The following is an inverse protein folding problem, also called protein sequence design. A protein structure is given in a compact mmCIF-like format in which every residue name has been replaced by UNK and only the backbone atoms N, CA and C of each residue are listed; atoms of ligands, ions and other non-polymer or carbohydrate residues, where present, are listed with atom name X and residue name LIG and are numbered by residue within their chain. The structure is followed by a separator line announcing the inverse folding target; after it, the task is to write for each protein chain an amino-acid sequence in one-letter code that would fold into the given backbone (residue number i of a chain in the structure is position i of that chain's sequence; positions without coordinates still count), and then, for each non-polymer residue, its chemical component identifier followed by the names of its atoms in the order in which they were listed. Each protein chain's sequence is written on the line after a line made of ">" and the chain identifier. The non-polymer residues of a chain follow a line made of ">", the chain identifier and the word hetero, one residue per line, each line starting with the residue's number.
data_IF_332077209197
#
_entry.id   IF_332077209197
#
_cell.length_a   1.000
_cell.length_b   1.000
_cell.length_c   1.000
_cell.angle_alpha   90.00
_cell.angle_beta   90.00
_cell.angle_gamma   90.00
#
_symmetry.space_group_name_H-M   'P 1'
#
loop_
_entity.id
_entity.type
_entity.pdbx_description
1 polymer ?
#
# COMPACT_ATOMS: atom_id res chain seq x y z
N UNK A 1 -23.34 24.25 -4.20
CA UNK A 1 -22.16 23.31 -4.31
C UNK A 1 -22.52 22.47 -5.63
N UNK A 2 -23.58 21.44 -5.95
CA UNK A 2 -23.69 20.89 -6.85
C UNK A 2 -24.27 22.08 -8.00
N UNK A 3 -25.14 23.24 -7.66
CA UNK A 3 -25.51 23.69 -8.76
C UNK A 3 -23.86 24.75 -9.22
N UNK A 4 -23.17 25.36 -8.55
CA UNK A 4 -21.88 26.12 -8.69
C UNK A 4 -20.59 25.39 -7.82
N UNK A 5 -20.25 24.27 -8.30
CA UNK A 5 -18.53 23.64 -7.76
C UNK A 5 -17.35 24.37 -8.03
N UNK A 6 -16.61 23.58 -7.19
CA UNK A 6 -15.11 24.88 -7.16
C UNK A 6 -14.31 23.85 -8.59
N UNK A 7 -13.48 23.98 -8.59
CA UNK A 7 -12.72 23.59 -9.87
C UNK A 7 -11.83 22.24 -9.29
N UNK A 8 -11.06 22.33 -7.89
CA UNK A 8 -11.03 21.16 -7.11
C UNK A 8 -11.80 20.87 -5.68
N UNK A 9 -12.48 19.92 -5.63
CA UNK A 9 -13.07 19.19 -4.26
C UNK A 9 -12.19 18.55 -4.11
N UNK A 10 -11.58 18.56 -2.41
CA UNK A 10 -11.19 17.23 -1.86
C UNK A 10 -12.01 16.63 -0.61
N UNK A 11 -12.59 15.71 -0.59
CA UNK A 11 -13.45 15.01 0.62
C UNK A 11 -12.46 14.72 1.12
N UNK A 12 -11.92 14.99 2.54
CA UNK A 12 -11.47 14.26 3.75
C UNK A 12 -11.59 13.53 4.43
N UNK A 13 -11.56 12.40 5.27
CA UNK A 13 -12.57 11.50 6.28
C UNK A 13 -11.75 10.42 6.64
N UNK A 14 -12.17 9.95 7.88
CA UNK A 14 -11.76 8.65 8.63
C UNK A 14 -12.98 8.13 8.87
N UNK A 15 -14.10 8.29 8.40
CA UNK A 15 -15.46 7.79 8.40
C UNK A 15 -15.36 7.08 6.89
N UNK A 16 -16.56 5.93 7.10
CA UNK A 16 -16.58 4.78 6.15
C UNK A 16 -17.98 5.57 5.50
N UNK A 17 -18.57 5.82 6.18
CA UNK A 17 -20.06 6.54 5.79
C UNK A 17 -20.36 7.48 4.65
N UNK A 18 -19.03 8.07 4.06
CA UNK A 18 -18.69 8.52 3.10
C UNK A 18 -19.26 8.09 1.74
N UNK A 19 -19.09 6.47 1.47
CA UNK A 19 -19.43 5.59 1.14
C UNK A 19 -21.32 5.95 0.55
N UNK A 20 -22.05 6.30 1.55
CA UNK A 20 -23.46 6.20 1.55
C UNK A 20 -23.60 7.58 0.35
N UNK A 21 -23.07 8.67 0.48
CA UNK A 21 -23.08 9.71 -0.78
C UNK A 21 -22.19 9.62 -2.24
N UNK A 22 -22.26 8.07 -2.20
CA UNK A 22 -21.22 7.96 -3.73
C UNK A 22 -22.24 8.87 -4.86
N UNK A 23 -23.69 8.63 -5.10
CA UNK A 23 -24.00 8.92 -6.16
C UNK A 23 -24.30 10.50 -6.15
N UNK A 24 -24.38 11.35 -4.98
CA UNK A 24 -23.48 13.07 -5.13
C UNK A 24 -22.23 12.98 -5.39
N UNK A 25 -21.29 12.14 -4.98
CA UNK A 25 -19.73 12.49 -4.91
C UNK A 25 -19.56 12.16 -6.60
N UNK A 26 -20.51 10.73 -7.27
CA UNK A 26 -20.28 10.94 -8.79
C UNK A 26 -20.36 12.02 -9.21
N UNK A 27 -22.09 12.71 -9.12
CA UNK A 27 -22.30 13.54 -10.05
C UNK A 27 -20.90 14.96 -9.72
N UNK A 28 -21.30 15.06 -8.30
CA UNK A 28 -19.77 16.33 -8.40
C UNK A 28 -18.46 15.77 -9.02
N UNK A 29 -17.90 14.73 -9.17
CA UNK A 29 -16.97 14.52 -9.72
C UNK A 29 -17.22 14.58 -11.73
N UNK A 30 -17.88 14.75 -12.02
CA UNK A 30 -18.00 15.08 -13.34
C UNK A 30 -18.43 16.60 -13.79
N UNK A 31 -18.01 17.42 -12.58
CA UNK A 31 -18.34 18.74 -12.53
C UNK A 31 -17.43 19.64 -12.09
N UNK A 32 -15.98 18.75 -11.43
CA UNK A 32 -15.08 19.13 -10.97
C UNK A 32 -13.66 18.03 -10.60
N UNK A 33 -12.68 18.48 -10.22
CA UNK A 33 -11.26 17.64 -9.98
C UNK A 33 -11.63 16.91 -8.36
N UNK A 34 -12.42 15.97 -8.26
CA UNK A 34 -12.89 15.31 -7.36
C UNK A 34 -11.71 14.44 -6.80
N UNK A 35 -11.68 14.65 -5.25
CA UNK A 35 -10.61 13.50 -5.11
C UNK A 35 -11.30 12.98 -3.52
N UNK A 36 -11.28 11.62 -3.24
CA UNK A 36 -11.76 11.49 -1.81
C UNK A 36 -10.58 11.09 -1.15
N UNK A 37 -10.35 11.41 -0.27
CA UNK A 37 -8.91 11.03 0.88
C UNK A 37 -9.97 10.20 1.63
N UNK A 38 -9.41 8.73 2.55
CA UNK A 38 -9.99 8.26 3.06
C UNK A 38 -8.75 8.09 3.94
N UNK A 39 -8.23 8.65 5.32
CA UNK A 39 -7.61 8.23 6.20
C UNK A 39 -7.60 6.58 6.74
N UNK A 40 -6.27 6.06 6.71
CA UNK A 40 -6.24 4.53 7.04
C UNK A 40 -4.82 4.73 7.84
N UNK A 41 -4.98 5.15 8.90
CA UNK A 41 -3.21 5.43 9.64
C UNK A 41 -2.69 4.48 10.76
N UNK A 42 -3.65 3.04 10.19
CA UNK A 42 -3.56 2.06 11.78
C UNK A 42 -4.11 0.84 11.11
N UNK A 43 -3.72 -0.24 11.25
CA UNK A 43 -4.29 -1.73 11.46
C UNK A 43 -4.74 -2.02 13.00
N UNK A 44 -4.93 -0.98 13.81
CA UNK A 44 -5.15 -0.78 15.26
C UNK A 44 -6.94 -0.72 15.29
N UNK A 45 -7.86 -1.32 15.87
CA UNK A 45 -9.04 -1.00 16.21
C UNK A 45 -9.15 0.26 17.19
N UNK A 46 -8.38 -0.04 18.44
CA UNK A 46 -8.10 0.52 19.71
C UNK A 46 -6.79 1.02 19.94
N UNK A 47 -6.72 1.91 20.29
CA UNK A 47 -5.55 2.59 21.15
C UNK A 47 -6.10 3.05 22.88
N UNK A 48 -5.33 2.21 24.01
CA UNK A 48 -5.40 2.92 25.20
C UNK A 48 -4.93 4.31 25.30
N UNK A 49 -6.39 4.51 26.00
CA UNK A 49 -6.50 6.18 26.80
C UNK A 49 -6.93 6.69 25.02
N UNK A 50 -7.13 6.53 24.01
CA UNK A 50 -7.80 7.49 22.81
C UNK A 50 -9.42 6.74 22.72
N UNK A 51 -10.21 7.78 21.93
CA UNK A 51 -11.50 7.49 22.13
C UNK A 51 -11.63 6.13 20.67
N UNK A 52 -12.33 5.48 20.27
CA UNK A 52 -12.36 4.07 19.51
C UNK A 52 -12.65 5.21 18.33
N UNK A 53 -12.15 4.91 16.93
CA UNK A 53 -12.76 5.08 15.48
C UNK A 53 -13.90 5.31 15.09
N UNK A 54 -14.48 6.32 14.46
CA UNK A 54 -15.71 6.33 14.19
C UNK A 54 -16.70 5.18 12.87
N UNK A 55 -15.31 4.47 12.24
CA UNK A 55 -15.30 3.48 11.79
C UNK A 55 -14.25 2.50 11.63
N UNK A 56 -14.71 1.25 11.46
CA UNK A 56 -13.51 0.10 11.64
C UNK A 56 -12.58 0.40 10.66
N UNK A 57 -11.54 -0.07 10.31
CA UNK A 57 -10.42 0.01 9.55
C UNK A 57 -10.64 -0.59 7.95
N UNK A 58 -11.16 -2.19 8.20
CA UNK A 58 -11.88 -2.87 7.84
C UNK A 58 -13.15 -1.99 6.57
N UNK A 59 -14.36 -1.33 7.33
CA UNK A 59 -15.51 -0.53 6.99
C UNK A 59 -14.84 0.48 6.20
N UNK A 60 -13.28 1.00 6.37
CA UNK A 60 -13.12 2.00 5.69
C UNK A 60 -12.37 1.51 4.27
N UNK A 61 -11.58 0.51 4.09
CA UNK A 61 -11.36 -0.33 2.94
C UNK A 61 -11.63 -0.46 2.30
N UNK A 62 -13.46 -1.11 2.74
CA UNK A 62 -14.44 -1.48 1.81
C UNK A 62 -15.06 -0.11 1.23
N UNK A 63 -15.07 0.54 1.62
CA UNK A 63 -15.77 1.97 1.69
C UNK A 63 -14.91 2.66 0.34
N UNK A 64 -13.39 2.55 0.16
CA UNK A 64 -12.78 3.12 -0.76
C UNK A 64 -12.91 1.81 -1.77
N UNK A 65 -12.60 0.56 -1.61
CA UNK A 65 -13.39 -0.27 -2.81
C UNK A 65 -14.41 0.39 -3.31
N UNK A 66 -15.51 0.49 -3.13
CA UNK A 66 -16.98 0.67 -3.73
C UNK A 66 -16.68 2.31 -4.46
N UNK A 67 -16.04 3.51 -3.60
CA UNK A 67 -16.14 4.20 -3.91
C UNK A 67 -15.43 4.33 -5.57
N UNK A 68 -14.00 3.68 -5.53
CA UNK A 68 -13.46 3.30 -6.51
C UNK A 68 -13.88 2.86 -7.67
N UNK A 69 -14.92 1.77 -7.10
CA UNK A 69 -15.67 0.72 -8.64
C UNK A 69 -16.86 1.85 -9.01
N UNK A 70 -17.18 2.53 -8.14
CA UNK A 70 -18.16 3.57 -9.12
C UNK A 70 -17.22 4.98 -9.80
N UNK A 71 -16.27 4.60 -9.99
CA UNK A 71 -15.17 5.56 -10.92
C UNK A 71 -14.35 6.79 -10.36
N UNK A 72 -15.10 6.91 -8.84
CA UNK A 72 -14.65 8.06 -7.76
C UNK A 72 -12.99 7.55 -8.11
N UNK A 73 -12.17 8.81 -7.83
CA UNK A 73 -10.99 9.00 -7.35
C UNK A 73 -10.85 8.91 -5.64
N UNK A 74 -10.10 7.80 -5.23
CA UNK A 74 -9.95 7.81 -3.76
C UNK A 74 -8.35 7.44 -3.49
N UNK A 75 -7.93 8.45 -2.71
CA UNK A 75 -6.82 8.19 -2.02
C UNK A 75 -6.93 7.61 -0.80
N UNK A 76 -6.22 6.50 -0.61
CA UNK A 76 -5.65 6.68 1.14
C UNK A 76 -4.52 6.95 1.94
N UNK A 77 -4.62 7.85 2.93
CA UNK A 77 -3.88 8.79 3.40
C UNK A 77 -3.50 8.24 4.81
N UNK A 78 -2.05 8.01 5.68
CA UNK A 78 -1.56 7.74 6.07
C UNK A 78 -1.46 8.56 7.35
N UNK A 79 -1.36 9.80 7.70
CA UNK A 79 -1.16 11.03 8.05
C UNK A 79 -1.53 11.65 9.22
N UNK A 80 -1.47 11.40 10.58
CA UNK A 80 -0.05 10.88 10.75
C UNK A 80 -0.41 9.50 10.82
N UNK A 81 1.39 8.62 11.12
CA UNK A 81 1.18 7.25 10.63
C UNK A 81 0.92 6.94 12.05
N UNK A 82 -0.19 6.10 12.84
CA UNK A 82 -0.46 5.95 13.95
C UNK A 82 0.38 4.15 14.16
N UNK A 83 0.54 3.52 15.43
CA UNK A 83 1.06 2.22 15.22
C UNK A 83 0.50 1.40 15.43
N UNK A 84 1.30 0.40 13.91
CA UNK A 84 0.93 -0.97 13.35
C UNK A 84 1.06 -1.64 14.00
N UNK A 85 0.01 -2.18 13.88
CA UNK A 85 0.20 -4.63 14.61
C UNK A 85 0.51 -5.01 13.82
N UNK A 86 0.07 -5.07 12.64
CA UNK A 86 0.26 -6.30 11.84
C UNK A 86 0.57 -6.24 10.68
N UNK A 87 1.57 -5.28 9.95
CA UNK A 87 1.49 -4.29 8.74
C UNK A 87 2.43 -5.38 7.58
N UNK A 88 2.56 -6.48 7.78
CA UNK A 88 2.39 -7.46 6.59
C UNK A 88 1.32 -8.27 6.10
N UNK A 89 0.13 -7.81 7.03
CA UNK A 89 -1.45 -7.24 6.30
C UNK A 89 -1.47 -7.12 5.18
N UNK A 90 -1.30 -5.63 5.03
CA UNK A 90 -1.39 -5.00 4.18
C UNK A 90 -0.66 -5.52 2.76
N UNK A 91 0.50 -6.24 2.99
CA UNK A 91 1.88 -6.65 2.06
C UNK A 91 0.85 -8.29 1.33
N UNK A 92 0.18 -8.76 2.33
CA UNK A 92 -0.51 -10.20 1.77
C UNK A 92 -1.69 -9.90 0.67
N UNK A 93 -2.20 -8.73 0.54
CA UNK A 93 -3.57 -8.49 -0.04
C UNK A 93 -2.45 -7.76 -1.46
N UNK A 94 -1.39 -7.01 -1.36
CA UNK A 94 -0.96 -6.51 -2.81
C UNK A 94 -0.09 -8.02 -3.52
N UNK A 95 0.34 -9.42 -2.32
CA UNK A 95 1.10 -10.26 -2.67
C UNK A 95 -0.33 -11.00 -3.65
N UNK A 96 -1.25 -11.01 -2.97
CA UNK A 96 -1.96 -12.01 -3.62
C UNK A 96 -2.85 -11.43 -5.19
N UNK A 97 -3.19 -10.63 -5.29
CA UNK A 97 -3.13 -10.08 -6.72
C UNK A 97 -1.78 -10.08 -7.33
N UNK A 98 -0.95 -9.66 -7.09
CA UNK A 98 0.42 -9.93 -8.07
C UNK A 98 0.13 -11.47 -8.18
N UNK A 99 0.01 -12.38 -7.63
CA UNK A 99 -0.16 -14.05 -7.73
C UNK A 99 -0.81 -14.19 -8.66
N UNK A 100 -2.44 -13.43 -8.64
CA UNK A 100 -3.39 -13.40 -9.91
C UNK A 100 -3.15 -12.87 -11.29
N UNK A 101 -1.90 -12.04 -11.43
CA UNK A 101 -1.78 -11.30 -12.60
C UNK A 101 -0.14 -12.07 -13.12
N UNK A 102 0.32 -13.08 -12.06
CA UNK A 102 1.34 -13.73 -13.04
C UNK A 102 2.81 -13.04 -12.55
N UNK A 103 2.49 -11.95 -11.71
CA UNK A 103 4.12 -11.10 -11.22
C UNK A 103 4.51 -11.92 -10.24
N UNK A 104 3.93 -12.79 -9.33
CA UNK A 104 4.72 -13.56 -8.26
C UNK A 104 5.31 -15.52 -8.49
N UNK A 105 6.46 -15.21 -9.11
CA UNK A 105 6.72 -16.77 -8.75
C UNK A 105 6.83 -16.91 -7.51
N UNK A 106 6.08 -18.56 -7.89
CA UNK A 106 6.03 -19.02 -6.26
C UNK A 106 7.17 -19.31 -5.70
N UNK A 107 7.06 -19.11 -4.28
CA UNK A 107 7.62 -18.64 -2.88
C UNK A 107 8.61 -17.18 -3.24
N UNK A 108 7.98 -16.41 -2.81
CA UNK A 108 8.47 -15.31 -2.32
C UNK A 108 8.43 -15.14 -0.66
N UNK A 109 8.89 -15.08 0.13
CA UNK A 109 8.67 -14.39 1.55
C UNK A 109 9.13 -13.00 1.53
N UNK A 110 7.83 -12.28 2.71
CA UNK A 110 8.22 -11.14 2.89
C UNK A 110 8.98 -11.27 3.90
N UNK A 111 10.02 -10.85 4.62
CA UNK A 111 10.80 -10.51 5.78
C UNK A 111 10.48 -9.17 6.18
N UNK A 112 10.62 -7.99 5.83
CA UNK A 112 10.34 -6.53 6.44
C UNK A 112 9.22 -5.82 5.57
N UNK A 113 8.32 -4.85 5.99
CA UNK A 113 7.23 -4.20 5.79
C UNK A 113 7.38 -3.09 6.37
N UNK A 114 7.63 -1.74 6.23
CA UNK A 114 7.70 -0.63 6.99
C UNK A 114 6.95 0.79 6.18
N UNK A 115 5.97 1.50 6.81
CA UNK A 115 5.37 2.36 6.25
C UNK A 115 5.90 3.35 7.03
N UNK A 116 6.17 4.96 6.54
CA UNK A 116 6.54 5.98 7.09
C UNK A 116 5.55 7.14 6.25
N UNK A 117 5.13 8.19 7.06
CA UNK A 117 4.82 9.75 6.66
C UNK A 117 5.67 10.29 6.48
N UNK A 118 5.96 10.65 5.25
CA UNK A 118 7.26 11.73 5.09
C UNK A 118 6.66 13.45 5.42
N UNK A 119 6.17 13.82 5.13
CA UNK A 119 5.16 15.12 5.13
C UNK A 119 3.88 14.88 5.87
N UNK A 120 3.19 16.27 5.83
CA UNK A 120 1.77 16.32 6.21
C UNK A 120 0.95 16.66 5.57
N UNK A 121 -0.64 16.99 6.17
CA UNK A 121 -1.41 17.80 5.46
C UNK A 121 -2.18 17.00 4.14
N UNK A 122 -3.44 17.55 3.32
CA UNK A 122 -4.48 16.22 2.28
C UNK A 122 -2.42 16.08 1.18
N UNK A 123 -1.81 16.44 1.02
CA UNK A 123 -1.24 15.39 -0.02
C UNK A 123 0.37 14.88 0.65
N UNK A 124 -0.15 14.40 2.09
CA UNK A 124 1.42 13.78 2.55
C UNK A 124 1.77 12.60 2.01
N UNK A 125 2.73 12.41 1.86
CA UNK A 125 4.38 11.43 0.93
C UNK A 125 4.24 10.32 2.45
N UNK A 126 3.72 9.23 1.85
CA UNK A 126 3.87 8.13 2.54
C UNK A 126 5.11 6.97 1.69
N UNK A 127 6.02 6.86 2.92
CA UNK A 127 7.22 5.68 1.95
C UNK A 127 7.06 4.38 2.59
N UNK A 128 6.80 3.91 1.73
CA UNK A 128 6.75 2.28 1.81
C UNK A 128 8.34 1.39 1.61
N UNK A 129 8.80 0.69 2.00
CA UNK A 129 9.91 0.20 2.16
C UNK A 129 9.38 -1.78 2.29
N UNK A 130 10.36 -2.38 1.43
CA UNK A 130 9.21 -3.73 1.75
C UNK A 130 10.90 -4.92 1.23
N UNK A 131 11.35 -5.53 2.14
CA UNK A 131 11.96 -6.75 1.45
C UNK A 131 11.81 -8.45 1.90
N UNK A 132 12.13 -8.89 0.30
CA UNK A 132 11.36 -10.20 0.10
C UNK A 132 12.53 -10.85 0.09
N UNK A 133 12.52 -11.91 0.11
CA UNK A 133 13.39 -13.24 -0.44
C UNK A 133 12.96 -14.29 -0.84
N UNK A 134 13.60 -14.96 -1.75
CA UNK A 134 13.15 -16.17 -3.02
C UNK A 134 13.43 -17.46 -1.34
N UNK A 135 12.00 -18.58 -1.90
CA UNK A 135 11.98 -19.70 -1.35
C UNK A 135 13.11 -20.63 -2.20
N UNK A 136 14.19 -20.91 -1.91
CA UNK A 136 14.93 -21.64 -2.79
C UNK A 136 16.08 -21.66 -2.44
N UNK A 137 17.19 -23.26 -2.62
CA UNK A 137 18.08 -23.50 -2.60
C UNK A 137 19.16 -22.39 -3.32
N UNK A 138 18.33 -22.32 -4.43
CA UNK A 138 19.38 -21.62 -5.65
C UNK A 138 19.60 -20.34 -5.70
N UNK A 139 19.19 -19.51 -4.69
CA UNK A 139 19.55 -17.79 -4.73
C UNK A 139 20.49 -17.86 -3.30
N UNK A 140 20.97 -19.32 -2.72
CA UNK A 140 22.17 -19.17 -1.72
C UNK A 140 23.20 -18.22 -2.10
N UNK A 141 24.30 -17.52 -2.31
CA UNK A 141 25.25 -16.62 -1.95
C UNK A 141 26.22 -17.76 -1.02
N UNK A 142 27.12 -17.98 -2.02
CA UNK A 142 28.41 -18.74 -0.80
C UNK A 142 29.06 -17.25 -0.53
N UNK A 143 29.22 -17.93 0.97
CA UNK A 143 29.96 -16.23 1.40
C UNK A 143 31.40 -16.74 1.33
N UNK A 144 32.25 -16.38 0.55
CA UNK A 144 33.52 -16.65 1.20
C UNK A 144 34.78 -16.53 2.06
N UNK A 145 33.51 -16.02 3.01
CA UNK A 145 34.12 -15.57 4.53
C UNK A 145 33.91 -16.27 5.87
N UNK A 146 32.40 -17.26 5.57
CA UNK A 146 31.51 -17.98 6.14
C UNK A 146 31.11 -19.39 5.24
N UNK A 147 31.44 -20.16 5.87
CA UNK A 147 30.95 -21.73 5.70
C UNK A 147 29.39 -21.94 5.51
N UNK A 148 28.71 -21.18 5.44
CA UNK A 148 27.06 -20.72 5.75
C UNK A 148 26.48 -20.22 4.48
N UNK A 149 25.94 -20.79 3.59
CA UNK A 149 24.77 -20.14 2.28
C UNK A 149 24.02 -19.02 3.14
N UNK A 150 24.11 -18.37 2.49
CA UNK A 150 22.88 -16.72 3.05
C UNK A 150 21.94 -16.88 1.68
N UNK A 151 20.77 -17.50 1.78
CA UNK A 151 19.81 -16.60 0.84
C UNK A 151 19.64 -14.95 1.12
N UNK A 152 19.54 -14.34 -0.36
CA UNK A 152 19.49 -13.07 -0.64
C UNK A 152 18.06 -12.54 -0.31
N UNK A 153 18.69 -11.77 0.32
CA UNK A 153 17.39 -10.37 0.76
C UNK A 153 17.43 -9.52 -0.24
N UNK A 154 15.94 -8.94 -1.12
CA UNK A 154 16.00 -8.09 -2.15
C UNK A 154 15.20 -7.35 -1.49
N UNK A 155 15.71 -5.76 -1.54
CA UNK A 155 14.92 -4.08 -0.91
C UNK A 155 14.53 -3.49 -1.98
N UNK A 156 13.01 -3.19 -1.99
CA UNK A 156 12.29 -2.38 -2.53
C UNK A 156 11.70 -0.88 -1.99
N UNK A 157 11.80 0.03 -2.54
CA UNK A 157 11.35 1.76 -1.91
C UNK A 157 10.04 1.95 -3.09
N UNK A 158 8.93 2.45 -2.46
CA UNK A 158 8.11 3.16 -2.67
C UNK A 158 7.25 4.47 -1.99
N UNK A 159 7.30 5.20 -3.20
CA UNK A 159 6.68 7.14 -2.21
C UNK A 159 5.41 7.40 -3.32
N UNK A 160 5.02 7.34 -2.69
CA UNK A 160 3.01 8.14 -2.81
C UNK A 160 2.09 8.32 -2.29
N UNK A 161 1.85 9.32 -2.17
CA UNK A 161 0.00 10.07 -1.92
C UNK A 161 -0.62 9.05 -1.32
N UNK A 162 -0.90 8.17 -1.88
CA UNK A 162 -1.66 6.98 -1.88
C UNK A 162 -1.14 5.82 -1.53
N UNK A 163 -0.93 5.31 -0.01
CA UNK A 163 -0.41 4.02 0.16
C UNK A 163 -0.49 3.16 -0.17
N UNK A 164 -1.60 2.76 -0.80
CA UNK A 164 -1.82 1.29 -1.72
C UNK A 164 -0.74 1.32 -2.39
N UNK A 165 -0.36 2.44 -3.32
CA UNK A 165 0.05 2.86 -4.69
C UNK A 165 1.89 2.77 -4.20
N UNK A 166 2.19 3.54 -3.22
CA UNK A 166 3.40 3.62 -2.41
C UNK A 166 3.93 1.91 -2.06
N UNK A 167 3.01 1.10 -1.90
CA UNK A 167 3.20 -0.05 -1.11
C UNK A 167 3.68 -1.56 -2.36
N UNK A 168 2.72 -0.84 -3.23
CA UNK A 168 2.74 -1.71 -4.43
C UNK A 168 4.24 -1.45 -5.46
N UNK A 169 4.28 -0.06 -5.36
CA UNK A 169 5.82 0.53 -5.78
C UNK A 169 7.33 -0.27 -5.61
N UNK A 170 7.00 -0.21 -4.11
CA UNK A 170 8.06 -1.16 -3.12
C UNK A 170 8.32 -2.47 -3.77
N UNK A 171 6.91 -2.91 -3.74
CA UNK A 171 7.38 -4.04 -4.35
C UNK A 171 7.69 -4.45 -5.28
N UNK A 172 7.10 -4.28 -6.24
CA UNK A 172 7.86 -4.63 -7.39
C UNK A 172 9.23 -3.96 -8.02
N UNK A 173 9.63 -3.02 -7.05
CA UNK A 173 10.78 -2.62 -7.08
C UNK A 173 11.63 -3.92 -6.00
N UNK A 174 11.39 -4.46 -5.57
CA UNK A 174 11.90 -5.82 -5.14
C UNK A 174 11.59 -6.90 -5.51
N UNK A 175 10.68 -7.03 -6.19
CA UNK A 175 10.44 -8.32 -7.19
C UNK A 175 11.54 -8.11 -8.31
N UNK A 176 11.60 -6.80 -9.41
CA UNK A 176 12.09 -6.64 -10.28
C UNK A 176 13.96 -6.72 -9.91
N UNK A 177 14.00 -6.15 -8.59
CA UNK A 177 15.75 -6.80 -8.42
C UNK A 177 15.91 -8.76 -8.05
N UNK A 178 14.57 -9.37 -7.64
CA UNK A 178 14.84 -10.62 -7.53
C UNK A 178 14.89 -11.03 -8.54
N UNK A 179 14.40 -11.02 -9.49
CA UNK A 179 13.76 -11.60 -11.18
C UNK A 179 15.06 -11.01 -11.65
N UNK A 180 15.87 -9.89 -11.84
CA UNK A 180 17.34 -9.38 -12.37
C UNK A 180 18.38 -9.75 -12.10
N UNK A 181 18.62 -10.32 -10.21
CA UNK A 181 19.62 -11.13 -10.34
C UNK A 181 20.02 -12.78 -10.49
N UNK A 182 18.33 -13.35 -10.18
CA UNK A 182 18.10 -14.45 -10.74
C UNK A 182 18.74 -14.83 -12.42
N UNK A 183 18.32 -13.83 -13.10
CA UNK A 183 18.33 -13.55 -14.77
C UNK A 183 20.07 -13.52 -14.85
N UNK A 184 20.67 -12.73 -13.95
CA UNK A 184 21.99 -12.57 -14.21
C UNK A 184 23.34 -14.11 -13.48
N UNK A 185 23.01 -14.66 -12.57
CA UNK A 185 23.06 -15.99 -12.29
C UNK A 185 23.08 -17.38 -12.98
N UNK A 186 21.65 -17.04 -14.18
CA UNK A 186 21.91 -18.10 -14.80
C UNK A 186 22.64 -17.68 -15.85
N UNK A 187 23.08 -16.75 -16.52
CA UNK A 187 23.80 -16.26 -17.57
C UNK A 187 25.16 -15.76 -17.01
N UNK A 188 25.42 -16.40 -16.01
CA UNK A 188 26.55 -17.08 -15.35
C UNK A 188 27.43 -17.88 -15.28
N UNK A 189 26.44 -18.99 -15.36
CA UNK A 189 26.16 -20.55 -15.32
C UNK A 189 26.55 -21.19 -16.76
#
# INVERSE_FOLDING_TARGET
>A
MLDEPPDRLVVQTHSAAVAEHTDLLVRLSRRCQLRVHLSIETDRERFAGLPPHGSSIQSRFEAAGQLRESGLKVVITVSPLLPLEAPEGFFKAIDQVAAEIGLHPDGIELLEYTVTSVTEGIDALGEVSVRVRSKGEDDDQLNPQREDTQQRVYHGHGTDTDIIVASAKAYLSALNRLVAAKAAQEKAA
#
